data_IF_394974845448
#
_entry.id   IF_394974845448
#
_cell.length_a   1.000
_cell.length_b   1.000
_cell.length_c   1.000
_cell.angle_alpha   90.00
_cell.angle_beta   90.00
_cell.angle_gamma   90.00
#
_symmetry.space_group_name_H-M   'P 1'
#
loop_
_entity.id
_entity.type
_entity.pdbx_description
1 polymer ?
#
# COMPACT_ATOMS: atom_id res chain seq x y z
N UNK A 1 -24.40 -28.59 5.85
CA UNK A 1 -22.34 -28.46 5.69
C UNK A 1 -22.32 -27.13 7.23
N UNK A 2 -21.36 -27.69 7.89
CA UNK A 2 -20.64 -26.67 9.04
C UNK A 2 -20.10 -26.00 8.40
N UNK A 3 -19.74 -24.77 8.18
CA UNK A 3 -18.95 -24.21 7.70
C UNK A 3 -17.31 -23.99 9.56
N UNK A 4 -16.49 -24.55 9.12
CA UNK A 4 -15.13 -23.36 10.17
C UNK A 4 -15.34 -22.57 9.89
N UNK A 5 -15.48 -21.93 10.98
CA UNK A 5 -15.24 -20.49 11.53
C UNK A 5 -13.67 -20.04 12.89
N UNK A 6 -13.10 -19.74 12.01
CA UNK A 6 -11.61 -19.21 12.87
C UNK A 6 -11.74 -17.81 13.63
N UNK A 7 -11.40 -17.34 14.86
CA UNK A 7 -11.46 -16.74 15.44
C UNK A 7 -10.01 -16.31 15.41
N UNK A 8 -9.66 -15.59 15.65
CA UNK A 8 -8.16 -14.80 15.96
C UNK A 8 -8.26 -13.79 17.10
N UNK A 9 -8.10 -14.24 18.24
CA UNK A 9 -8.26 -13.37 19.39
C UNK A 9 -7.59 -11.49 19.53
N UNK A 10 -7.36 -10.99 20.37
CA UNK A 10 -6.87 -9.69 20.63
C UNK A 10 -5.07 -10.46 20.69
N UNK A 11 -4.22 -9.91 20.33
CA UNK A 11 -2.80 -10.31 20.45
C UNK A 11 -2.37 -11.25 19.90
N UNK A 12 -3.34 -12.35 19.82
CA UNK A 12 -2.95 -13.76 18.46
C UNK A 12 -2.44 -13.74 16.95
N UNK A 13 -1.34 -14.62 16.74
CA UNK A 13 -1.24 -14.40 15.55
C UNK A 13 -1.79 -16.38 15.12
N UNK A 14 -1.99 -16.31 13.53
CA UNK A 14 -2.24 -17.94 13.31
C UNK A 14 -1.48 -17.56 12.10
N UNK A 15 -0.63 -18.53 11.82
CA UNK A 15 0.46 -18.56 10.52
C UNK A 15 0.04 -19.33 10.04
N UNK A 16 -0.25 -19.37 8.05
CA UNK A 16 -1.01 -19.96 7.39
C UNK A 16 0.49 -20.38 6.43
N UNK A 17 1.16 -20.92 6.68
CA UNK A 17 2.46 -21.84 6.38
C UNK A 17 3.06 -22.51 5.31
N UNK A 18 1.48 -23.61 5.22
CA UNK A 18 2.17 -24.62 4.67
C UNK A 18 0.50 -25.50 3.67
N UNK A 19 -0.01 -24.96 2.90
CA UNK A 19 -0.79 -25.19 1.97
C UNK A 19 -1.56 -27.16 2.15
N UNK A 20 -0.28 -27.73 2.32
CA UNK A 20 -1.06 -28.83 2.20
C UNK A 20 -1.59 -29.60 3.37
N UNK A 21 -2.13 -28.69 4.06
CA UNK A 21 -2.58 -29.72 5.49
C UNK A 21 -4.09 -29.23 6.20
N UNK A 22 -4.56 -28.39 5.32
CA UNK A 22 -6.05 -28.68 5.63
C UNK A 22 -6.87 -29.20 4.25
N UNK A 23 -6.36 -30.15 3.78
CA UNK A 23 -6.72 -30.99 2.47
C UNK A 23 -6.24 -32.28 2.92
N UNK A 24 -7.27 -32.81 4.20
CA UNK A 24 -7.40 -34.14 4.52
C UNK A 24 -7.79 -34.96 3.27
N UNK A 25 -6.83 -35.58 2.77
CA UNK A 25 -7.19 -36.80 1.63
C UNK A 25 -8.20 -37.13 0.45
N UNK A 26 -8.19 -37.74 -0.39
CA UNK A 26 -8.76 -37.68 -1.79
C UNK A 26 -10.36 -37.84 -1.04
N UNK A 27 -10.99 -36.60 -0.31
CA UNK A 27 -12.01 -36.23 0.34
C UNK A 27 -12.62 -35.44 -1.06
N UNK A 28 -14.04 -35.52 -1.88
CA UNK A 28 -14.46 -34.49 -2.77
C UNK A 28 -14.70 -33.00 -1.85
N UNK A 29 -13.99 -31.80 -2.21
CA UNK A 29 -13.80 -30.91 -1.21
C UNK A 29 -13.97 -30.75 0.44
N UNK A 30 -12.47 -31.26 0.55
CA UNK A 30 -12.34 -31.20 2.11
C UNK A 30 -12.81 -29.49 2.71
N UNK A 31 -13.41 -29.16 2.91
CA UNK A 31 -14.10 -28.28 3.68
C UNK A 31 -13.19 -27.11 4.33
N UNK A 32 -12.90 -25.81 3.48
CA UNK A 32 -11.92 -24.98 4.08
C UNK A 32 -13.16 -24.14 5.02
N UNK A 33 -12.59 -23.31 6.01
CA UNK A 33 -13.41 -22.01 7.05
C UNK A 33 -13.58 -21.41 5.84
N UNK A 34 -15.16 -21.76 6.49
CA UNK A 34 -16.04 -20.55 5.21
C UNK A 34 -15.73 -18.89 5.94
N UNK A 35 -15.19 -18.70 7.12
CA UNK A 35 -14.91 -17.29 7.65
C UNK A 35 -13.79 -17.24 8.38
N UNK A 36 -13.19 -16.35 8.78
CA UNK A 36 -12.20 -16.31 9.52
C UNK A 36 -12.30 -14.96 10.04
N UNK A 37 -12.49 -14.73 11.56
CA UNK A 37 -12.69 -13.53 12.20
C UNK A 37 -11.31 -13.19 12.69
N UNK A 38 -10.80 -11.88 12.64
CA UNK A 38 -9.39 -11.13 13.54
C UNK A 38 -10.14 -10.25 14.02
N UNK A 39 -9.85 -10.32 15.26
CA UNK A 39 -10.34 -9.35 16.54
C UNK A 39 -9.32 -8.14 16.14
N UNK A 40 -9.73 -7.09 17.10
CA UNK A 40 -8.48 -5.60 17.48
C UNK A 40 -7.50 -6.35 17.58
N UNK A 41 -6.29 -6.53 16.95
CA UNK A 41 -4.71 -6.69 17.48
C UNK A 41 -4.25 -8.11 17.14
N UNK A 42 -5.29 -8.79 16.58
CA UNK A 42 -5.66 -10.12 16.38
C UNK A 42 -4.51 -10.14 14.81
N UNK A 43 -3.55 -10.99 14.41
CA UNK A 43 -2.61 -11.09 13.20
C UNK A 43 -3.17 -12.52 12.30
N UNK A 44 -3.52 -12.21 11.06
CA UNK A 44 -3.41 -13.36 9.62
C UNK A 44 -2.08 -13.21 9.22
N UNK A 45 -1.51 -14.53 9.33
CA UNK A 45 -0.36 -14.56 8.14
C UNK A 45 -0.42 -15.78 7.11
N UNK A 46 -0.64 -15.06 5.87
CA UNK A 46 -0.88 -16.23 4.97
C UNK A 46 0.97 -15.74 3.64
N UNK A 47 1.23 -17.04 4.01
CA UNK A 47 2.71 -17.33 3.50
C UNK A 47 2.80 -17.82 2.38
N UNK A 48 1.81 -18.82 1.30
CA UNK A 48 1.71 -19.93 0.06
C UNK A 48 0.73 -19.69 -0.87
N UNK A 49 0.67 -20.14 -1.65
CA UNK A 49 -0.08 -20.34 -3.24
C UNK A 49 -1.08 -21.11 -3.01
N UNK A 50 -2.00 -21.28 -2.31
CA UNK A 50 -3.15 -22.06 -2.01
C UNK A 50 -4.22 -22.18 -0.88
N UNK A 51 -4.07 -21.38 -0.57
CA UNK A 51 -5.16 -20.93 0.48
C UNK A 51 -6.50 -20.64 -0.17
N UNK A 52 -7.28 -21.51 -0.25
CA UNK A 52 -8.41 -21.46 -0.80
C UNK A 52 -9.51 -21.30 0.30
N UNK A 53 -9.69 -19.76 0.35
CA UNK A 53 -10.54 -18.89 1.56
C UNK A 53 -12.04 -19.27 0.53
N UNK A 54 -12.48 -20.29 0.12
CA UNK A 54 -13.31 -20.35 -0.94
C UNK A 54 -14.74 -19.96 -0.64
N UNK A 55 -15.12 -19.47 0.02
CA UNK A 55 -16.42 -18.89 -0.02
C UNK A 55 -16.67 -17.76 1.26
N UNK A 56 -16.51 -16.63 0.46
CA UNK A 56 -17.04 -15.64 1.72
C UNK A 56 -16.38 -14.90 3.04
N UNK A 57 -14.68 -14.37 3.11
CA UNK A 57 -14.50 -13.36 4.05
C UNK A 57 -15.70 -12.25 4.26
N UNK A 58 -17.11 -13.20 4.64
CA UNK A 58 -18.21 -12.12 5.76
C UNK A 58 -17.14 -12.18 6.65
N UNK A 59 -16.30 -11.69 7.33
CA UNK A 59 -15.41 -11.38 8.46
C UNK A 59 -15.63 -9.78 8.43
N UNK A 60 -16.35 -9.68 10.20
CA UNK A 60 -16.15 -8.68 10.80
C UNK A 60 -14.38 -8.57 10.54
N UNK A 61 -13.48 -8.38 9.63
CA UNK A 61 -11.83 -7.82 10.27
C UNK A 61 -12.30 -6.93 10.80
N UNK A 62 -12.62 -5.93 11.86
CA UNK A 62 -12.39 -5.33 12.37
C UNK A 62 -11.22 -4.98 12.98
N UNK A 63 -10.41 -4.47 12.68
CA UNK A 63 -9.26 -3.99 13.17
C UNK A 63 -7.81 -4.45 14.08
N UNK A 64 -8.24 -5.62 12.74
CA UNK A 64 -7.01 -6.86 13.29
C UNK A 64 -6.04 -6.53 11.43
N UNK A 65 -4.75 -7.64 12.04
CA UNK A 65 -3.73 -7.33 10.57
C UNK A 65 -3.70 -8.62 9.74
N UNK A 66 -3.87 -8.42 8.10
CA UNK A 66 -4.11 -9.54 7.41
C UNK A 66 -2.53 -9.65 6.93
N UNK A 67 -1.48 -10.46 6.70
CA UNK A 67 -0.17 -10.41 5.92
C UNK A 67 0.57 -11.30 5.42
N UNK A 68 1.49 -11.16 5.26
CA UNK A 68 2.42 -12.61 4.42
C UNK A 68 2.72 -12.28 3.12
N UNK A 69 2.92 -13.41 2.31
CA UNK A 69 3.37 -13.70 1.08
C UNK A 69 2.67 -14.27 0.25
N UNK A 70 1.30 -14.89 0.26
CA UNK A 70 0.48 -15.78 -0.33
C UNK A 70 -0.35 -15.38 -1.04
N UNK A 71 -1.15 -16.64 -1.22
CA UNK A 71 -2.32 -16.27 -1.87
C UNK A 71 -3.53 -16.81 -1.68
N UNK A 72 -4.50 -15.53 -1.59
CA UNK A 72 -6.09 -15.84 -1.15
C UNK A 72 -6.61 -16.18 -2.28
N UNK A 73 -7.29 -17.08 -2.31
CA UNK A 73 -8.30 -17.64 -3.45
C UNK A 73 -9.54 -17.60 -2.76
N UNK A 74 -10.82 -15.91 -3.38
CA UNK A 74 -11.92 -15.74 -2.97
C UNK A 74 -12.10 -13.97 -2.52
N UNK A 75 -13.43 -13.45 -2.43
CA UNK A 75 -13.92 -12.54 -2.04
C UNK A 75 -13.27 -11.96 -0.91
N UNK A 76 -12.83 -10.62 -0.36
CA UNK A 76 -12.74 -10.10 0.85
C UNK A 76 -13.94 -8.97 0.98
N UNK A 77 -14.63 -8.80 1.85
CA UNK A 77 -15.16 -7.22 2.51
C UNK A 77 -15.17 -7.25 3.79
N UNK A 78 -14.45 -6.15 4.04
CA UNK A 78 -14.19 -6.12 4.85
C UNK A 78 -14.26 -4.26 5.84
N UNK A 79 -14.47 -4.13 7.29
CA UNK A 79 -13.81 -2.60 7.17
C UNK A 79 -12.81 -2.53 8.27
N UNK A 80 -12.11 -1.58 8.50
CA UNK A 80 -11.28 -1.47 9.74
C UNK A 80 -9.65 -2.10 9.21
N UNK A 81 -9.72 -3.36 8.31
CA UNK A 81 -8.73 -4.46 8.56
C UNK A 81 -7.16 -3.42 8.33
N UNK A 82 -6.20 -3.67 8.95
CA UNK A 82 -5.00 -3.65 8.24
C UNK A 82 -4.64 -4.51 6.72
N UNK A 83 -4.10 -4.70 5.83
CA UNK A 83 -3.07 -5.22 4.86
C UNK A 83 -1.94 -4.58 5.08
N UNK A 84 -1.18 -5.56 5.50
CA UNK A 84 0.76 -5.50 5.31
C UNK A 84 0.72 -6.53 4.64
N UNK A 85 1.39 -6.62 3.10
CA UNK A 85 1.95 -7.41 2.49
C UNK A 85 3.42 -8.04 3.61
N UNK A 86 3.87 -9.59 3.56
CA UNK A 86 5.42 -9.78 3.70
C UNK A 86 4.67 -9.38 5.62
N UNK A 87 4.44 -8.15 6.21
CA UNK A 87 4.07 -8.44 7.59
C UNK A 87 5.79 -7.89 8.27
N UNK A 88 6.49 -6.84 7.38
CA UNK A 88 7.77 -7.14 8.33
C UNK A 88 9.18 -7.41 7.46
N UNK A 89 8.36 -8.00 5.96
CA UNK A 89 9.96 -8.09 5.24
C UNK A 89 8.87 -8.13 3.70
N UNK A 90 9.94 -7.94 2.27
CA UNK A 90 9.54 -7.08 1.34
C UNK A 90 8.73 -8.02 1.02
N UNK A 91 7.85 -8.21 0.30
CA UNK A 91 6.54 -9.69 -0.11
C UNK A 91 5.48 -9.50 -1.09
N UNK A 92 5.16 -10.11 -1.70
CA UNK A 92 3.83 -9.53 -2.56
C UNK A 92 2.60 -10.68 -1.99
N UNK A 93 1.68 -10.26 -1.69
CA UNK A 93 0.20 -10.81 -1.00
C UNK A 93 -0.74 -10.65 -2.16
N UNK A 94 -1.33 -11.53 -2.82
CA UNK A 94 -2.35 -12.10 -3.75
C UNK A 94 -3.56 -12.27 -3.36
N UNK A 95 -4.95 -11.33 -4.00
CA UNK A 95 -6.06 -11.77 -3.57
C UNK A 95 -6.51 -11.61 -5.04
N UNK A 96 -6.43 -13.27 -5.17
CA UNK A 96 -7.19 -14.28 -6.21
C UNK A 96 -9.16 -13.81 -6.17
N UNK A 97 -9.34 -12.46 -6.18
CA UNK A 97 -11.03 -12.17 -6.30
C UNK A 97 -11.37 -11.01 -5.75
N UNK A 98 -12.23 -10.58 -5.95
CA UNK A 98 -12.49 -9.09 -5.39
C UNK A 98 -11.94 -8.40 -3.80
N UNK A 99 -11.69 -7.62 -3.67
CA UNK A 99 -11.14 -6.75 -2.76
C UNK A 99 -12.36 -5.80 -2.29
N UNK A 100 -12.90 -5.58 -1.18
CA UNK A 100 -13.79 -4.48 -0.71
C UNK A 100 -12.60 -4.15 0.60
N UNK A 101 -12.09 -3.13 1.22
CA UNK A 101 -11.60 -2.85 2.14
C UNK A 101 -12.31 -1.46 2.38
N UNK A 102 -13.11 -1.16 3.26
CA UNK A 102 -13.76 0.40 3.64
C UNK A 102 -13.07 0.75 4.87
N UNK A 103 -12.66 2.02 5.37
CA UNK A 103 -12.21 2.67 6.86
C UNK A 103 -11.14 1.94 7.34
N UNK A 104 -10.42 0.96 6.17
CA UNK A 104 -8.91 0.18 6.65
C UNK A 104 -7.56 0.98 6.71
N UNK A 105 -6.76 0.29 6.40
CA UNK A 105 -5.24 0.61 6.49
C UNK A 105 -4.38 -0.37 5.53
N UNK A 106 -3.91 0.18 4.51
CA UNK A 106 -2.48 -0.91 3.67
C UNK A 106 -1.54 0.00 4.21
N UNK A 107 -1.16 -1.18 4.57
CA UNK A 107 1.18 -0.89 5.12
C UNK A 107 1.83 -1.55 4.29
N UNK A 108 2.54 -0.74 3.62
CA UNK A 108 3.52 -1.27 2.56
C UNK A 108 4.80 -0.93 2.79
N UNK A 109 6.15 -1.34 2.81
CA UNK A 109 7.25 -1.41 2.29
C UNK A 109 7.50 -1.33 1.55
N UNK A 110 8.93 0.21 1.42
CA UNK A 110 9.80 -0.05 0.32
C UNK A 110 11.42 -0.42 0.52
N UNK A 111 11.50 -1.67 -0.37
CA UNK A 111 13.19 -2.07 -0.36
C UNK A 111 13.90 -1.27 -1.15
N UNK A 112 15.25 -1.92 -1.16
CA UNK A 112 16.04 -1.66 -2.15
C UNK A 112 15.85 -2.01 -3.85
N UNK A 113 16.72 -0.58 -4.45
CA UNK A 113 16.60 -1.88 -5.92
C UNK A 113 15.26 -2.18 -6.59
N UNK A 114 14.14 -1.34 -6.27
CA UNK A 114 12.88 -1.24 -6.70
C UNK A 114 11.90 -2.52 -6.53
N UNK A 115 12.43 -3.17 -5.12
CA UNK A 115 11.53 -3.88 -4.43
C UNK A 115 10.69 -3.66 -3.27
N UNK A 116 9.69 -3.48 -3.11
CA UNK A 116 8.34 -3.59 -2.18
C UNK A 116 7.43 -4.13 -2.38
N UNK A 117 6.79 -4.32 -1.08
CA UNK A 117 5.65 -4.63 -0.53
C UNK A 117 4.41 -4.57 -1.59
N UNK A 118 3.91 -5.72 -1.93
CA UNK A 118 2.81 -5.69 -2.80
C UNK A 118 1.80 -6.33 -2.82
N UNK A 119 0.60 -5.55 -3.36
CA UNK A 119 -0.92 -5.94 -2.82
C UNK A 119 -1.34 -6.21 -4.41
N UNK A 120 -1.96 -7.24 -4.56
CA UNK A 120 -2.19 -7.62 -6.00
C UNK A 120 -3.48 -8.89 -6.14
N UNK A 121 -4.49 -7.74 -6.51
CA UNK A 121 -5.99 -8.03 -6.84
C UNK A 121 -6.19 -8.13 -8.21
N UNK A 122 -6.88 -9.34 -8.52
CA UNK A 122 -7.45 -10.06 -9.71
C UNK A 122 -8.56 -9.59 -10.37
N UNK A 123 -9.49 -9.53 -9.01
CA UNK A 123 -11.40 -9.26 -9.30
C UNK A 123 -11.15 -7.30 -9.23
N UNK A 124 -12.46 -6.89 -8.76
CA UNK A 124 -12.66 -5.30 -9.01
C UNK A 124 -11.83 -5.20 -7.26
N UNK A 125 -11.96 -3.94 -6.81
CA UNK A 125 -11.48 -3.69 -6.26
C UNK A 125 -11.72 -2.11 -5.39
N UNK A 126 -12.42 -2.03 -4.54
CA UNK A 126 -12.93 -1.14 -3.43
C UNK A 126 -11.96 -0.39 -2.74
N UNK A 127 -11.66 0.83 -2.18
CA UNK A 127 -10.67 1.39 -1.19
C UNK A 127 -11.35 2.30 -0.33
N UNK A 128 -12.77 2.78 -0.54
CA UNK A 128 -13.62 3.63 -0.06
C UNK A 128 -13.11 4.10 1.60
N UNK A 129 -12.57 5.13 1.68
CA UNK A 129 -12.13 5.53 3.60
C UNK A 129 -10.87 5.15 3.66
N UNK A 130 -9.75 4.15 2.89
CA UNK A 130 -9.06 3.14 3.12
C UNK A 130 -7.83 3.80 2.79
N UNK A 131 -6.88 3.96 3.66
CA UNK A 131 -5.40 4.80 3.95
C UNK A 131 -4.76 3.84 3.47
N UNK A 132 -3.46 3.52 2.24
CA UNK A 132 -2.68 3.53 2.10
C UNK A 132 -1.15 4.31 2.86
N UNK A 133 -0.55 3.34 3.51
CA UNK A 133 0.79 3.79 4.08
C UNK A 133 2.27 3.77 4.02
N UNK A 134 2.60 3.87 3.40
CA UNK A 134 4.14 3.28 2.72
C UNK A 134 5.18 4.01 3.42
N UNK A 135 6.50 3.25 3.65
CA UNK A 135 7.20 3.70 4.55
C UNK A 135 8.90 2.42 3.97
N UNK A 136 9.80 2.85 4.63
CA UNK A 136 10.81 2.32 4.11
C UNK A 136 11.29 1.31 5.14
N UNK A 137 11.67 0.19 4.49
CA UNK A 137 11.76 -0.93 5.13
C UNK A 137 13.74 -0.69 5.11
N UNK A 138 13.83 -1.18 6.92
CA UNK A 138 15.13 -0.76 7.37
C UNK A 138 16.29 -0.92 6.62
N UNK A 139 17.25 -0.28 6.51
CA UNK A 139 18.32 -0.79 6.21
C UNK A 139 18.69 0.07 4.44
N UNK A 140 18.09 0.17 4.27
CA UNK A 140 17.47 0.63 2.54
C UNK A 140 17.55 2.41 2.01
N UNK A 141 18.72 2.26 1.10
CA UNK A 141 18.72 3.78 0.22
C UNK A 141 17.88 3.99 -0.78
N UNK A 142 16.86 4.36 -0.95
CA UNK A 142 15.97 4.50 -2.14
C UNK A 142 16.78 5.82 -3.12
N UNK A 143 17.03 5.50 -4.62
CA UNK A 143 18.07 5.96 -5.48
C UNK A 143 16.28 6.83 -5.92
N UNK A 144 17.09 8.22 -6.70
CA UNK A 144 16.35 9.15 -7.49
C UNK A 144 16.01 8.32 -8.59
N UNK A 145 14.28 8.28 -9.58
CA UNK A 145 14.27 7.21 -10.57
C UNK A 145 13.88 5.95 -10.35
N UNK A 146 13.96 5.69 -8.90
CA UNK A 146 13.43 4.42 -8.44
C UNK A 146 11.88 4.40 -8.27
N UNK A 147 11.80 3.51 -8.72
CA UNK A 147 9.91 3.03 -9.23
C UNK A 147 9.89 1.73 -8.54
N UNK A 148 8.69 1.88 -7.55
CA UNK A 148 8.19 0.55 -7.11
C UNK A 148 6.77 0.17 -7.27
N UNK A 149 6.41 -0.78 -7.43
CA UNK A 149 4.72 -1.27 -7.95
C UNK A 149 3.98 -2.00 -6.31
N UNK A 150 3.23 -0.56 -6.11
CA UNK A 150 2.94 -0.71 -4.59
C UNK A 150 1.59 -2.03 -4.55
N UNK A 151 0.81 -1.35 -5.63
CA UNK A 151 -1.10 -2.28 -5.54
C UNK A 151 -0.92 -2.32 -7.06
N UNK A 152 -1.90 -3.57 -7.44
CA UNK A 152 -2.26 -3.79 -8.77
C UNK A 152 -4.15 -4.33 -8.58
N UNK A 153 -4.81 -3.50 -9.45
CA UNK A 153 -6.10 -3.93 -9.34
C UNK A 153 -7.06 -3.48 -10.53
N UNK A 154 -7.97 -4.62 -11.43
CA UNK A 154 -8.37 -4.00 -12.54
C UNK A 154 -8.71 -2.83 -12.93
N UNK A 155 -9.88 -2.07 -11.58
CA UNK A 155 -10.50 -0.92 -11.67
C UNK A 155 -9.55 0.06 -11.00
N UNK A 156 -8.34 0.46 -10.61
CA UNK A 156 -7.74 1.58 -9.73
C UNK A 156 -7.50 2.31 -10.75
N UNK A 157 -7.79 3.86 -10.07
CA UNK A 157 -7.99 5.13 -10.68
C UNK A 157 -7.15 5.85 -9.89
N UNK A 158 -6.81 6.94 -10.57
CA UNK A 158 -5.82 8.51 -10.04
C UNK A 158 -6.60 9.06 -8.58
N UNK A 159 -7.46 8.51 -8.40
CA UNK A 159 -8.07 8.93 -7.43
C UNK A 159 -7.55 8.18 -5.85
N UNK A 160 -7.04 6.92 -6.23
CA UNK A 160 -6.77 6.05 -4.63
C UNK A 160 -5.61 6.67 -4.78
N UNK A 161 -4.36 7.89 -5.29
CA UNK A 161 -3.40 8.29 -5.15
C UNK A 161 -3.43 9.45 -3.38
N UNK A 162 -4.25 10.23 -3.78
CA UNK A 162 -5.18 10.91 -2.51
C UNK A 162 -5.21 10.30 -0.60
N UNK A 163 -5.35 8.95 -1.14
CA UNK A 163 -5.37 8.38 -0.08
C UNK A 163 -3.71 7.83 0.23
N UNK A 164 -2.82 8.49 -0.46
CA UNK A 164 -1.20 7.57 -0.19
C UNK A 164 -0.53 8.31 0.80
N UNK A 165 0.45 7.67 1.82
CA UNK A 165 0.81 8.83 2.73
C UNK A 165 2.06 8.19 2.52
N UNK A 166 3.46 9.19 2.99
CA UNK A 166 4.64 8.26 3.10
C UNK A 166 5.65 8.50 4.32
N UNK A 167 5.73 7.63 5.13
CA UNK A 167 6.36 7.92 6.51
C UNK A 167 7.75 8.73 6.25
N UNK A 168 7.26 9.42 7.52
CA UNK A 168 9.53 10.30 7.98
C UNK A 168 10.11 9.25 8.23
N UNK A 169 11.06 10.04 7.55
CA UNK A 169 12.44 9.11 7.49
C UNK A 169 12.94 7.94 6.33
N UNK A 170 11.99 8.33 4.95
CA UNK A 170 12.79 7.97 3.94
C UNK A 170 14.37 8.38 3.90
N UNK A 171 15.14 7.52 3.54
CA UNK A 171 16.90 8.07 3.62
C UNK A 171 16.73 7.76 1.58
N UNK A 172 17.24 9.14 1.12
CA UNK A 172 17.75 8.96 -0.35
C UNK A 172 18.62 8.92 -0.56
N UNK A 173 19.39 8.56 -1.51
CA UNK A 173 20.85 8.22 -1.90
C UNK A 173 21.23 9.46 -2.48
N UNK A 174 20.56 10.47 -2.47
CA UNK A 174 20.30 11.90 -3.55
C UNK A 174 19.78 12.93 -2.24
N UNK A 175 20.49 13.91 -1.76
CA UNK A 175 19.78 14.56 -0.92
C UNK A 175 18.77 15.74 -1.76
N UNK A 176 17.37 15.65 -1.41
CA UNK A 176 16.30 16.49 -2.18
C UNK A 176 15.04 15.43 -2.52
N UNK A 177 15.42 14.23 -2.77
CA UNK A 177 14.62 13.30 -2.83
C UNK A 177 12.68 13.44 -2.24
N UNK A 178 12.28 13.10 -3.33
CA UNK A 178 10.56 13.44 -2.19
C UNK A 178 10.45 11.58 -3.32
N UNK A 179 9.30 11.41 -2.62
CA UNK A 179 8.22 9.93 -2.88
C UNK A 179 6.83 10.93 -3.55
N UNK A 180 6.62 10.59 -4.47
CA UNK A 180 4.79 11.00 -5.05
C UNK A 180 4.66 9.76 -5.54
N UNK A 181 3.17 8.93 -5.39
CA UNK A 181 2.17 8.08 -5.88
C UNK A 181 1.86 8.13 -7.33
N UNK A 182 1.43 7.24 -8.39
CA UNK A 182 0.80 7.45 -9.12
C UNK A 182 0.12 6.66 -9.74
N UNK A 183 -1.03 6.44 -10.66
CA UNK A 183 -1.79 5.06 -11.45
C UNK A 183 -1.18 4.89 -13.24
N UNK A 184 -0.90 3.93 -13.13
CA UNK A 184 -0.49 3.66 -14.44
C UNK A 184 -1.57 1.94 -15.09
N UNK A 185 -2.08 1.75 -15.76
CA UNK A 185 -2.85 0.91 -16.17
C UNK A 185 -3.05 -0.29 -15.33
N UNK A 186 -4.22 0.34 -14.51
CA UNK A 186 -4.79 -0.20 -13.01
C UNK A 186 -3.80 -0.42 -12.32
N UNK A 187 -2.38 0.15 -12.09
CA UNK A 187 -1.49 -0.25 -11.29
C UNK A 187 -0.67 0.94 -10.47
N UNK A 188 -0.87 0.98 -9.36
CA UNK A 188 -0.22 1.75 -8.51
C UNK A 188 0.78 1.65 -8.20
N UNK A 189 2.01 2.92 -8.39
CA UNK A 189 3.01 3.30 -8.19
C UNK A 189 3.65 3.76 -7.07
N UNK A 190 4.67 4.08 -6.65
CA UNK A 190 5.75 4.70 -6.06
C UNK A 190 6.43 5.02 -6.53
N UNK A 191 6.89 6.50 -6.81
CA UNK A 191 8.14 6.80 -7.61
C UNK A 191 9.07 7.96 -6.87
N UNK A 192 10.30 7.20 -6.68
CA UNK A 192 11.16 8.49 -6.26
C UNK A 192 11.76 9.58 -7.25
N UNK A 193 11.56 10.60 -6.81
CA UNK A 193 11.37 11.82 -7.73
C UNK A 193 11.98 12.84 -6.77
N UNK A 194 12.94 14.00 -7.97
CA UNK A 194 13.43 15.23 -7.64
C UNK A 194 12.11 15.87 -6.68
N UNK A 195 13.04 16.75 -5.86
CA UNK A 195 11.80 18.14 -4.93
C UNK A 195 12.12 18.76 -6.35
N UNK A 196 11.04 19.65 -6.33
CA UNK A 196 10.85 20.28 -7.96
C UNK A 196 11.37 21.67 -7.27
N UNK A 197 12.57 21.91 -7.46
CA UNK A 197 13.38 23.05 -7.07
C UNK A 197 12.68 24.21 -8.15
N UNK A 198 12.34 24.97 -7.63
CA UNK A 198 11.29 26.15 -7.98
C UNK A 198 12.71 26.82 -8.50
N UNK A 199 12.94 26.81 -10.00
CA UNK A 199 13.88 27.81 -10.41
C UNK A 199 14.42 29.18 -9.65
N UNK A 200 15.18 29.40 -8.40
CA UNK A 200 15.32 30.40 -7.91
C UNK A 200 15.51 31.83 -8.98
N UNK A 201 14.80 32.67 -9.16
CA UNK A 201 14.47 33.80 -10.59
C UNK A 201 15.88 33.91 -10.72
N UNK A 202 17.21 34.13 -11.45
CA UNK A 202 17.98 34.47 -11.60
C UNK A 202 18.43 35.79 -11.15
N UNK A 203 19.84 36.11 -10.34
CA UNK A 203 19.78 37.20 -9.85
C UNK A 203 19.84 38.48 -10.32
N UNK A 204 19.75 38.01 -12.10
CA UNK A 204 19.86 39.89 -13.00
C UNK A 204 18.61 39.69 -13.17
N UNK A 205 17.47 39.25 -12.68
CA UNK A 205 16.24 39.16 -13.17
C UNK A 205 15.44 40.39 -12.07
N UNK A 206 16.31 39.63 -10.79
CA UNK A 206 15.56 40.68 -9.55
C UNK A 206 16.22 42.13 -9.50
N UNK A 207 17.51 41.93 -9.73
CA UNK A 207 18.17 43.36 -9.80
C UNK A 207 17.54 43.86 -10.92
N UNK A 208 16.85 43.58 -12.33
CA UNK A 208 16.16 44.39 -13.30
C UNK A 208 14.63 44.92 -12.85
N UNK A 209 14.45 43.82 -11.90
CA UNK A 209 13.02 44.28 -11.40
C UNK A 209 12.97 45.41 -10.07
N UNK A 210 14.39 45.32 -9.44
CA UNK A 210 14.49 45.98 -8.76
C UNK A 210 15.45 47.52 -9.36
N UNK A 211 15.74 47.75 -10.04
CA UNK A 211 16.46 48.58 -10.93
C UNK A 211 14.95 49.37 -11.41
N UNK A 212 14.05 48.95 -12.05
CA UNK A 212 13.04 49.40 -12.95
C UNK A 212 11.57 49.98 -11.51
N UNK A 213 11.94 49.21 -10.95
CA UNK A 213 11.17 50.14 -9.55
C UNK A 213 11.60 51.26 -8.96
N UNK A 214 13.31 51.10 -8.42
CA UNK A 214 14.01 51.97 -8.35
C UNK A 214 13.78 53.62 -8.85
N UNK A 215 14.29 52.89 -10.61
CA UNK A 215 13.59 54.28 -11.31
C UNK A 215 12.49 54.73 -11.36
N UNK A 216 11.38 54.32 -11.30
CA UNK A 216 9.92 54.44 -11.71
C UNK A 216 9.86 55.38 -9.54
N UNK A 217 10.41 54.58 -8.63
CA UNK A 217 10.40 55.43 -7.12
C UNK A 217 10.67 56.69 -7.37
N UNK A 218 11.62 56.94 -8.19
CA UNK A 218 12.87 58.22 -8.58
C UNK A 218 11.46 59.11 -9.59
N UNK A 219 11.30 58.84 -10.31
CA UNK A 219 10.56 59.50 -11.16
C UNK A 219 9.37 60.30 -10.73
N UNK A 220 8.50 59.71 -9.79
CA UNK A 220 7.26 59.41 -8.93
C UNK A 220 7.41 61.07 -8.04
N UNK A 221 8.70 61.32 -7.41
CA UNK A 221 9.39 62.29 -6.29
C UNK A 221 9.73 63.42 -6.88
N UNK A 222 10.20 63.23 -8.32
CA UNK A 222 10.30 64.24 -9.35
C UNK A 222 9.24 65.26 -9.87
N UNK A 223 7.84 64.42 -9.90
CA UNK A 223 7.19 64.86 -10.35
C UNK A 223 6.24 65.57 -9.43
#
# INVERSE_FOLDING_TARGET
FYGINVSIADGAKLVLDNAAKFASGNTPAAEYPSTFTIADGGTLIVNHDGWRLTDVIESALTQGTLGGSGRIVGNIDTAGLTISPGNGSIAQLMVNGQLKLTDGLIALELGANETADTLKITGEADFTGTEIFVSPAEGNAIEFGDEFLLLSAPNLTDDITKNVSFANGFNFAYDGGLLSAYVKNGTLYAMATDSASVPEPATWILLVLGGVSLAYSRRRKNA
#
